data_IF_471522276370
#
_entry.id   IF_471522276370
#
_cell.length_a   1.000
_cell.length_b   1.000
_cell.length_c   1.000
_cell.angle_alpha   90.00
_cell.angle_beta   90.00
_cell.angle_gamma   90.00
#
_symmetry.space_group_name_H-M   'P 1'
#
loop_
_entity.id
_entity.type
_entity.pdbx_description
1 polymer ?
#
# COMPACT_ATOMS: atom_id res chain seq x y z
N UNK A 1 16.84 -6.81 3.81
CA UNK A 1 16.35 -7.70 2.10
C UNK A 1 14.72 -8.40 3.02
N UNK A 2 13.82 -7.54 2.56
CA UNK A 2 11.92 -7.68 2.99
C UNK A 2 11.91 -9.09 1.72
N UNK A 3 11.21 -10.23 1.89
CA UNK A 3 10.79 -11.15 1.50
C UNK A 3 9.61 -10.75 0.51
N UNK A 4 9.72 -11.49 -0.68
CA UNK A 4 7.97 -12.20 -1.09
C UNK A 4 7.49 -12.59 -0.54
N UNK A 5 5.78 -11.88 -0.69
CA UNK A 5 4.67 -12.23 0.36
C UNK A 5 5.02 -11.62 1.58
N UNK A 6 5.84 -10.54 2.15
CA UNK A 6 6.09 -9.71 3.20
C UNK A 6 5.00 -8.66 2.74
N UNK A 7 3.98 -8.40 4.47
CA UNK A 7 3.04 -6.96 4.36
C UNK A 7 3.55 -5.66 4.34
N UNK A 8 3.68 -4.48 3.44
CA UNK A 8 4.40 -3.87 3.21
C UNK A 8 3.55 -2.60 3.03
N UNK A 9 3.61 -1.08 3.31
CA UNK A 9 3.19 -0.05 2.74
C UNK A 9 4.17 0.70 1.32
N UNK A 10 3.37 0.98 0.08
CA UNK A 10 4.16 1.21 -0.69
C UNK A 10 3.96 2.78 -0.68
N UNK A 11 4.47 4.27 -1.36
CA UNK A 11 4.04 5.59 -1.30
C UNK A 11 4.06 5.26 -3.18
N UNK A 12 3.08 6.34 -3.47
CA UNK A 12 2.78 6.13 -5.15
C UNK A 12 2.67 8.22 -5.12
N UNK A 13 3.37 8.60 -5.95
CA UNK A 13 3.08 9.93 -6.56
C UNK A 13 1.94 9.17 -7.70
N UNK A 14 0.66 9.71 -7.63
CA UNK A 14 -0.88 9.63 -8.25
C UNK A 14 -0.41 10.64 -9.84
N UNK A 15 -0.54 12.02 -8.88
CA UNK A 15 -0.30 13.20 -9.66
C UNK A 15 0.76 14.04 -9.52
N UNK A 16 1.30 14.78 -10.47
CA UNK A 16 2.15 15.48 -10.67
C UNK A 16 1.55 17.19 -10.50
N UNK A 17 2.20 18.50 -9.63
CA UNK A 17 1.56 19.27 -9.76
C UNK A 17 0.80 19.92 -11.29
N UNK A 18 1.62 19.73 -11.77
CA UNK A 18 1.30 19.85 -12.96
C UNK A 18 -0.11 19.00 -13.79
N UNK A 19 -0.16 17.95 -13.40
CA UNK A 19 -1.64 16.95 -13.50
C UNK A 19 -2.60 17.61 -12.88
N UNK A 20 -2.97 18.11 -11.84
CA UNK A 20 -3.67 18.73 -10.97
C UNK A 20 -4.56 19.85 -11.77
N UNK A 21 -6.00 19.24 -11.04
CA UNK A 21 -7.17 20.22 -11.84
C UNK A 21 -6.84 21.42 -11.34
N UNK A 22 -7.37 22.47 -12.44
CA UNK A 22 -6.94 23.66 -12.32
C UNK A 22 -8.40 24.74 -11.39
N UNK A 23 -9.16 23.56 -10.41
CA UNK A 23 -9.96 24.64 -10.06
C UNK A 23 -10.11 24.14 -8.32
N UNK A 24 -8.73 23.60 -8.21
CA UNK A 24 -8.56 23.83 -6.37
C UNK A 24 -8.03 24.81 -5.78
N UNK A 25 -7.50 24.87 -4.72
CA UNK A 25 -6.88 25.66 -3.93
C UNK A 25 -5.39 25.76 -4.31
N UNK A 26 -5.06 26.91 -4.39
CA UNK A 26 -3.37 27.38 -5.48
C UNK A 26 -2.55 26.64 -4.41
N UNK A 27 -2.40 26.55 -2.98
CA UNK A 27 -1.64 25.67 -2.15
C UNK A 27 -1.24 24.05 -2.62
N UNK A 28 -2.80 23.84 -2.36
CA UNK A 28 -3.03 22.13 -3.03
C UNK A 28 -2.39 21.82 -4.67
N UNK A 29 -2.24 22.97 -5.69
CA UNK A 29 -2.13 22.32 -6.77
C UNK A 29 -0.44 22.88 -6.61
N UNK A 30 0.32 23.25 -6.17
CA UNK A 30 1.17 23.63 -5.86
C UNK A 30 2.15 21.79 -5.55
N UNK A 31 1.53 20.82 -4.92
CA UNK A 31 1.85 19.51 -4.22
C UNK A 31 1.45 18.72 -4.93
N UNK A 32 2.70 17.56 -5.04
CA UNK A 32 1.87 16.66 -5.85
C UNK A 32 0.37 15.44 -4.93
N UNK A 33 -0.09 15.15 -5.42
CA UNK A 33 -1.21 14.20 -5.07
C UNK A 33 -0.22 12.71 -5.35
N UNK A 34 -0.06 12.15 -3.78
CA UNK A 34 0.34 10.81 -3.24
C UNK A 34 -0.75 9.97 -2.88
N UNK A 35 -0.40 8.60 -2.89
CA UNK A 35 -0.97 7.86 -2.37
C UNK A 35 -0.36 6.62 -1.37
N UNK A 36 -1.13 6.17 -0.57
CA UNK A 36 -0.24 4.76 0.08
C UNK A 36 -1.08 3.98 0.14
N UNK A 37 -0.94 2.55 -0.31
CA UNK A 37 -1.26 1.40 -0.51
C UNK A 37 -0.35 0.13 -0.05
N UNK A 38 -1.04 -0.49 0.96
CA UNK A 38 -0.93 -1.76 1.73
C UNK A 38 -1.09 -2.95 0.81
N UNK A 39 0.49 -3.79 0.69
CA UNK A 39 0.26 -5.04 0.35
C UNK A 39 1.58 -6.03 0.35
N UNK A 40 0.78 -7.31 -0.12
CA UNK A 40 2.17 -8.02 -0.04
C UNK A 40 3.22 -8.08 -1.63
N UNK A 41 4.40 -8.12 -1.14
CA UNK A 41 5.81 -7.48 -2.10
C UNK A 41 5.36 -9.14 -2.77
N UNK A 42 5.29 -8.64 -4.56
CA UNK A 42 5.62 -9.46 -5.48
C UNK A 42 6.85 -10.08 -5.96
N UNK A 43 7.81 -9.73 -4.78
CA UNK A 43 9.32 -10.32 -5.41
C UNK A 43 9.87 -9.60 -3.76
N UNK A 44 11.23 -9.89 -4.23
CA UNK A 44 12.25 -9.57 -3.02
C UNK A 44 12.99 -8.32 -2.98
N UNK A 45 12.53 -7.56 -2.04
CA UNK A 45 12.85 -6.05 -2.03
C UNK A 45 13.44 -5.37 -0.92
N UNK A 46 13.44 -3.84 -0.84
CA UNK A 46 14.27 -3.68 0.27
C UNK A 46 13.31 -1.95 0.45
N UNK A 47 13.63 -1.34 1.92
CA UNK A 47 13.09 0.20 1.65
C UNK A 47 13.46 0.84 0.54
N UNK A 48 12.67 1.81 0.64
CA UNK A 48 13.30 2.58 -0.94
C UNK A 48 12.81 2.16 -1.87
N UNK A 49 12.94 0.88 -2.23
CA UNK A 49 12.80 -0.25 -3.52
C UNK A 49 11.41 0.14 -4.05
N UNK A 50 11.16 0.51 -5.31
CA UNK A 50 10.11 0.49 -6.22
C UNK A 50 9.95 -1.06 -6.61
N UNK A 51 8.71 -1.27 -6.14
CA UNK A 51 7.97 -2.41 -6.44
C UNK A 51 6.74 -2.65 -6.67
N UNK A 52 6.36 -4.02 -6.99
CA UNK A 52 4.59 -4.13 -7.14
C UNK A 52 3.91 -4.73 -5.95
N UNK A 53 2.84 -4.56 -5.53
CA UNK A 53 2.35 -5.38 -4.41
C UNK A 53 1.07 -5.97 -4.91
N UNK A 54 0.61 -7.07 -3.91
CA UNK A 54 -0.73 -7.37 -4.07
C UNK A 54 -1.50 -6.87 -3.20
N UNK A 55 -2.96 -6.43 -2.92
CA UNK A 55 -3.65 -6.25 -2.07
C UNK A 55 -4.41 -7.15 -1.16
N UNK A 56 -5.23 -6.85 -0.45
CA UNK A 56 -6.16 -7.98 0.81
C UNK A 56 -7.22 -8.22 -0.80
N UNK A 57 -7.24 -7.44 -1.57
CA UNK A 57 -9.09 -7.95 -2.58
C UNK A 57 -8.19 -8.45 -3.99
N UNK A 58 -7.03 -8.30 -3.94
CA UNK A 58 -6.45 -8.57 -5.28
C UNK A 58 -5.99 -7.51 -6.39
N UNK A 59 -5.91 -6.30 -5.85
CA UNK A 59 -5.42 -5.32 -6.53
C UNK A 59 -4.10 -5.30 -6.85
N UNK A 60 -3.55 -5.52 -7.94
CA UNK A 60 -2.01 -5.18 -8.24
C UNK A 60 -2.10 -3.61 -8.03
N UNK A 61 -1.09 -2.95 -6.50
CA UNK A 61 -0.57 -1.78 -7.30
C UNK A 61 1.16 -1.19 -7.51
N UNK A 62 1.50 -0.47 -7.45
CA UNK A 62 2.75 -0.04 -7.55
C UNK A 62 3.51 0.91 -6.85
N UNK A 63 4.89 1.08 -6.32
CA UNK A 63 5.03 2.35 -5.55
C UNK A 63 6.65 2.02 -5.02
N UNK A 64 6.82 2.70 -4.00
CA UNK A 64 8.26 2.76 -3.63
C UNK A 64 7.92 2.15 -1.59
N UNK A 65 8.40 0.93 -1.27
CA UNK A 65 8.57 0.74 -0.51
C UNK A 65 8.57 1.96 1.37
N UNK A 66 7.84 2.08 1.71
CA UNK A 66 8.22 3.20 2.97
C UNK A 66 7.70 2.20 3.96
N UNK A 67 7.38 1.38 4.49
CA UNK A 67 6.96 0.65 6.06
C UNK A 67 6.76 -0.36 5.55
N UNK A 68 7.35 -1.41 6.84
CA UNK A 68 7.59 -2.89 6.68
C UNK A 68 6.48 -3.30 7.44
N UNK A 69 5.52 -3.93 7.69
CA UNK A 69 4.76 -4.54 8.24
C UNK A 69 3.87 -3.53 9.01
N UNK A 70 3.07 -2.51 8.28
CA UNK A 70 3.14 -1.31 8.95
C UNK A 70 1.46 -1.63 10.14
N UNK A 71 1.57 -0.97 11.15
CA UNK A 71 0.35 -0.87 11.98
C UNK A 71 -0.44 0.17 11.69
N UNK A 72 -1.44 0.11 12.56
CA UNK A 72 -2.98 1.03 12.88
C UNK A 72 -2.40 1.78 13.80
N UNK A 73 -2.09 3.34 14.25
CA UNK A 73 -1.59 3.39 15.57
C UNK A 73 -2.76 4.48 16.27
N UNK A 74 -3.63 4.91 15.42
CA UNK A 74 -4.50 5.47 15.90
C UNK A 74 -5.82 4.72 16.57
N UNK A 75 -5.89 2.90 16.37
CA UNK A 75 -7.01 2.66 16.44
C UNK A 75 -6.58 1.34 17.46
N UNK A 76 -5.79 0.13 16.32
CA UNK A 76 -5.80 -0.97 16.05
C UNK A 76 -4.00 -1.85 16.74
N UNK A 77 -3.10 -0.46 16.83
CA UNK A 77 -2.01 -1.19 17.18
C UNK A 77 -1.20 -1.23 16.06
N UNK A 78 -0.21 -2.49 16.62
CA UNK A 78 1.47 -3.07 15.68
C UNK A 78 0.62 -3.91 14.82
N UNK A 79 0.97 -4.79 13.81
CA UNK A 79 0.63 -5.22 12.72
C UNK A 79 0.86 -6.97 13.38
N UNK A 80 0.06 -7.82 13.03
CA UNK A 80 -0.10 -9.13 13.58
C UNK A 80 -0.50 -9.95 12.28
N UNK A 81 0.79 -10.87 12.26
CA UNK A 81 0.72 -11.64 11.15
C UNK A 81 -0.55 -12.90 10.92
N UNK A 82 -0.64 -13.54 12.38
CA UNK A 82 -1.52 -14.48 12.40
C UNK A 82 -3.19 -14.35 12.33
N UNK A 83 -3.49 -13.03 12.06
CA UNK A 83 -4.54 -12.14 11.96
C UNK A 83 -4.26 -12.18 9.99
N UNK A 84 -3.30 -11.88 9.38
CA UNK A 84 -3.69 -10.55 8.02
C UNK A 84 -4.04 -11.74 6.92
N UNK A 85 -4.19 -12.62 7.37
CA UNK A 85 -5.12 -13.75 5.94
C UNK A 85 -6.42 -13.81 5.88
N UNK A 86 -7.08 -13.88 7.56
CA UNK A 86 -8.22 -14.47 7.66
C UNK A 86 -9.28 -14.02 7.25
N UNK A 87 -9.71 -12.62 6.47
CA UNK A 87 -10.33 -11.75 5.36
C UNK A 87 -10.52 -12.70 4.11
N UNK A 88 -8.87 -13.11 3.57
CA UNK A 88 -8.71 -13.64 2.27
C UNK A 88 -9.28 -15.04 2.40
N UNK A 89 -9.19 -15.82 3.75
CA UNK A 89 -9.40 -17.44 4.03
C UNK A 89 -10.95 -17.56 4.15
N UNK A 90 -11.43 -16.41 5.08
CA UNK A 90 -13.08 -16.28 4.65
C UNK A 90 -13.58 -16.31 3.74
N UNK A 91 -13.13 -15.48 2.68
CA UNK A 91 -13.82 -15.45 1.34
C UNK A 91 -13.69 -16.75 0.40
N UNK A 92 -12.63 -17.43 0.29
CA UNK A 92 -12.71 -18.60 0.03
C UNK A 92 -12.98 -19.66 0.37
N UNK A 93 -13.56 -19.93 1.69
CA UNK A 93 -14.80 -20.67 2.66
C UNK A 93 -15.84 -20.61 2.08
N UNK A 94 -16.23 -19.20 2.10
CA UNK A 94 -17.82 -19.14 1.50
C UNK A 94 -18.25 -18.88 0.24
N UNK A 95 -17.51 -18.54 -0.94
CA UNK A 95 -17.44 -18.93 -2.42
C UNK A 95 -17.69 -20.06 -2.96
N UNK A 96 -18.13 -21.11 -1.99
CA UNK A 96 -18.09 -22.49 -2.56
C UNK A 96 -20.01 -22.66 -2.41
#
# INVERSE_FOLDING_TARGET
>A
MIKKGTWVEVEEIVLLPEDRATNIPDETKKTPLKSWTRGKCLSDCELGDKVQIETNIGRISSGEVVDIEPGYYHTYGKYVEEISNIGKQAREIIAK
#
